data_IF_932445307758
#
_entry.id   IF_932445307758
#
_cell.length_a   1.000
_cell.length_b   1.000
_cell.length_c   1.000
_cell.angle_alpha   90.00
_cell.angle_beta   90.00
_cell.angle_gamma   90.00
#
_symmetry.space_group_name_H-M   'P 1'
#
loop_
_entity.id
_entity.type
_entity.pdbx_description
1 polymer ?
#
# COMPACT_ATOMS: atom_id res chain seq x y z
N UNK A 1 16.33 4.94 -19.22
CA UNK A 1 17.49 4.28 -20.07
C UNK A 1 17.15 2.68 -19.78
N UNK A 2 16.28 1.55 -20.59
CA UNK A 2 16.08 0.58 -20.14
C UNK A 2 16.20 -0.54 -21.20
N UNK A 3 17.14 0.23 -22.36
CA UNK A 3 17.34 -0.53 -23.35
C UNK A 3 17.78 -2.18 -23.12
N UNK A 4 18.69 -2.52 -21.94
CA UNK A 4 19.22 -3.97 -21.94
C UNK A 4 18.02 -4.55 -21.44
N UNK A 5 17.33 -4.14 -20.78
CA UNK A 5 16.21 -5.16 -20.06
C UNK A 5 15.46 -6.14 -21.21
N UNK A 6 14.98 -5.43 -22.30
CA UNK A 6 14.39 -6.13 -23.45
C UNK A 6 15.24 -7.04 -23.73
N UNK A 7 15.96 -7.15 -23.38
CA UNK A 7 16.60 -8.67 -23.57
C UNK A 7 17.04 -10.17 -22.47
N UNK A 8 16.51 -9.06 -21.38
CA UNK A 8 16.11 -10.42 -20.57
C UNK A 8 14.82 -10.94 -20.61
N UNK A 9 14.61 -12.36 -20.20
CA UNK A 9 13.52 -13.03 -20.37
C UNK A 9 12.69 -12.38 -19.42
N UNK A 10 12.58 -11.49 -18.69
CA UNK A 10 11.98 -10.89 -18.28
C UNK A 10 10.16 -11.36 -18.68
N UNK A 11 10.01 -11.23 -20.15
CA UNK A 11 8.71 -11.03 -20.73
C UNK A 11 7.80 -12.16 -20.22
N UNK A 12 8.65 -13.69 -19.94
CA UNK A 12 8.02 -14.63 -19.72
C UNK A 12 7.84 -14.96 -18.34
N UNK A 13 8.08 -14.12 -17.34
CA UNK A 13 7.45 -14.30 -15.65
C UNK A 13 6.34 -13.56 -15.40
N UNK A 14 6.01 -14.89 -14.95
CA UNK A 14 4.50 -15.48 -14.40
C UNK A 14 4.45 -15.04 -13.09
N UNK A 15 5.57 -15.60 -12.18
CA UNK A 15 5.60 -14.87 -10.75
C UNK A 15 6.12 -13.69 -10.43
N UNK A 16 5.51 -12.77 -9.77
CA UNK A 16 6.57 -11.75 -8.89
C UNK A 16 6.32 -11.72 -8.02
N UNK A 17 7.56 -11.70 -7.20
CA UNK A 17 7.70 -11.70 -5.12
C UNK A 17 8.48 -10.31 -5.30
N UNK A 18 7.37 -9.39 -4.74
CA UNK A 18 8.13 -7.84 -4.41
C UNK A 18 8.39 -7.99 -2.89
N UNK A 19 9.80 -7.76 -2.43
CA UNK A 19 10.19 -7.78 -1.39
C UNK A 19 10.50 -6.87 -0.40
N UNK A 20 10.25 -6.07 0.56
CA UNK A 20 10.67 -4.53 1.02
C UNK A 20 11.22 -3.87 -0.14
N UNK A 21 10.34 -3.89 -1.00
CA UNK A 21 9.92 -2.62 -2.40
C UNK A 21 8.65 -1.55 -2.12
N UNK A 22 9.43 -0.77 -1.79
CA UNK A 22 8.57 0.57 -1.39
C UNK A 22 8.16 0.88 -2.78
N UNK A 23 6.51 0.93 -2.85
CA UNK A 23 5.69 1.66 -4.23
C UNK A 23 5.86 2.88 -4.15
N UNK A 24 6.83 3.80 -3.93
CA UNK A 24 6.81 5.08 -3.73
C UNK A 24 6.49 5.41 -5.03
N UNK A 25 5.26 6.88 -4.84
CA UNK A 25 4.87 7.41 -6.10
C UNK A 25 5.61 8.26 -7.18
N UNK A 26 6.99 8.61 -6.56
CA UNK A 26 7.92 9.16 -7.54
C UNK A 26 8.46 7.82 -8.20
N UNK A 27 8.38 6.57 -8.05
CA UNK A 27 9.18 5.53 -8.37
C UNK A 27 7.65 5.00 -9.89
N UNK A 28 6.39 5.40 -9.54
CA UNK A 28 5.68 5.37 -10.10
C UNK A 28 5.92 4.96 -12.14
N UNK A 29 7.07 5.75 -12.44
CA UNK A 29 6.95 5.38 -13.93
C UNK A 29 8.21 4.43 -13.81
N UNK A 30 9.50 4.04 -13.00
CA UNK A 30 9.47 3.03 -13.38
C UNK A 30 8.85 1.71 -13.40
N UNK A 31 8.44 1.48 -11.93
CA UNK A 31 7.25 0.82 -11.69
C UNK A 31 6.45 0.13 -13.01
N UNK A 32 5.53 1.64 -13.70
CA UNK A 32 4.98 1.51 -14.99
C UNK A 32 5.68 0.39 -16.00
N UNK A 33 7.38 0.88 -16.42
CA UNK A 33 7.65 0.07 -17.08
C UNK A 33 8.28 -1.05 -16.76
N UNK A 34 8.05 -1.70 -15.54
CA UNK A 34 8.91 -2.82 -15.38
C UNK A 34 7.60 -3.72 -15.18
N UNK A 35 6.21 -3.23 -14.89
CA UNK A 35 5.67 -4.56 -15.44
C UNK A 35 4.82 -4.29 -16.69
N UNK A 36 5.22 -3.29 -17.43
CA UNK A 36 5.12 -3.01 -19.55
C UNK A 36 6.06 -4.21 -19.44
N UNK A 37 7.62 -4.16 -19.17
CA UNK A 37 8.25 -5.54 -19.49
C UNK A 37 7.52 -7.06 -19.14
N UNK A 38 6.62 -6.98 -17.93
CA UNK A 38 6.31 -8.06 -17.93
C UNK A 38 4.38 -8.30 -17.57
N UNK A 39 4.13 -8.62 -19.33
CA UNK A 39 2.80 -8.57 -19.36
C UNK A 39 2.39 -10.18 -18.82
N UNK A 40 3.21 -11.05 -18.42
CA UNK A 40 2.89 -12.19 -18.08
C UNK A 40 2.53 -12.59 -16.48
N UNK A 41 2.52 -11.90 -15.85
CA UNK A 41 2.35 -11.69 -14.49
C UNK A 41 1.03 -12.59 -14.44
N UNK A 42 0.93 -13.62 -13.48
CA UNK A 42 -0.28 -14.66 -13.06
C UNK A 42 -0.27 -14.28 -11.23
N UNK A 43 1.00 -14.40 -10.85
CA UNK A 43 1.09 -14.87 -9.30
C UNK A 43 2.01 -13.20 -8.91
N UNK A 44 1.51 -12.21 -8.24
CA UNK A 44 2.10 -11.31 -7.16
C UNK A 44 2.09 -11.63 -6.08
N UNK A 45 3.31 -11.70 -5.06
CA UNK A 45 3.58 -11.52 -3.68
C UNK A 45 3.99 -10.28 -3.57
N UNK A 46 3.69 -9.75 -2.59
CA UNK A 46 4.21 -8.63 -1.40
C UNK A 46 4.43 -8.67 -0.44
N UNK A 47 5.42 -8.93 0.23
CA UNK A 47 5.90 -9.21 1.39
C UNK A 47 6.72 -7.75 1.65
N UNK A 48 6.38 -6.93 2.91
CA UNK A 48 6.99 -5.42 3.11
C UNK A 48 6.43 -5.40 4.30
N UNK A 49 7.70 -4.22 4.84
CA UNK A 49 7.27 -4.21 6.40
C UNK A 49 7.77 -2.70 6.60
N UNK A 50 7.37 -1.39 6.90
CA UNK A 50 5.77 -1.38 6.79
C UNK A 50 5.38 -1.45 5.15
N UNK A 51 4.45 -1.93 4.56
CA UNK A 51 3.94 -1.42 3.58
C UNK A 51 3.01 -0.11 3.52
N UNK A 52 3.00 0.49 2.64
CA UNK A 52 1.82 1.48 2.65
C UNK A 52 1.05 0.87 1.82
N UNK A 53 -0.31 0.48 2.53
CA UNK A 53 -1.13 -0.05 1.92
C UNK A 53 -2.39 0.49 0.80
N UNK A 54 -2.31 1.61 0.42
CA UNK A 54 -2.60 2.41 -0.33
C UNK A 54 -1.94 2.56 -1.86
N UNK A 55 -0.66 2.12 -1.53
CA UNK A 55 0.43 1.64 -2.44
C UNK A 55 -0.44 0.25 -3.16
N UNK A 56 -0.18 -0.68 -2.55
CA UNK A 56 -1.29 -1.93 -2.92
C UNK A 56 -1.88 -1.78 -3.90
N UNK A 57 -3.49 -0.85 -3.16
CA UNK A 57 -4.64 -0.36 -4.16
C UNK A 57 -4.66 0.24 -5.19
N UNK A 58 -3.63 1.32 -5.20
CA UNK A 58 -3.14 1.64 -6.64
C UNK A 58 -2.23 1.48 -7.45
N UNK A 59 -1.59 0.18 -7.25
CA UNK A 59 -0.94 -0.53 -8.09
C UNK A 59 -1.97 -1.74 -8.64
N UNK A 60 -2.81 -2.01 -8.19
CA UNK A 60 -4.08 -3.18 -8.72
C UNK A 60 -5.20 -2.26 -9.80
N UNK A 61 -5.17 -1.00 -9.14
CA UNK A 61 -6.25 -0.17 -10.34
C UNK A 61 -5.60 0.73 -11.14
N UNK A 62 -3.70 0.63 -11.43
CA UNK A 62 -2.87 1.29 -12.41
C UNK A 62 -3.01 0.68 -13.75
N UNK A 63 -3.76 1.39 -14.32
CA UNK A 63 -3.58 1.65 -15.77
C UNK A 63 -2.55 2.59 -17.07
N UNK A 64 -2.22 1.46 -18.06
CA UNK A 64 -1.38 1.62 -18.95
C UNK A 64 -2.16 2.26 -20.12
N UNK A 65 -1.66 3.43 -20.75
CA UNK A 65 -2.68 3.89 -21.95
C UNK A 65 -1.77 2.92 -23.04
N UNK A 66 -2.69 2.33 -23.74
CA UNK A 66 -2.05 1.87 -25.18
C UNK A 66 -2.25 3.18 -26.09
N UNK A 67 -1.12 2.98 -27.12
CA UNK A 67 -0.99 4.25 -28.44
C UNK A 67 -1.42 3.79 -28.93
N UNK A 68 -2.58 2.80 -29.62
CA UNK A 68 -3.31 2.20 -30.59
C UNK A 68 -4.58 2.59 -29.79
N UNK A 69 -5.34 2.27 -28.94
CA UNK A 69 -6.48 2.00 -28.41
C UNK A 69 -7.14 2.71 -27.46
N UNK A 70 -8.40 3.29 -27.47
CA UNK A 70 -9.10 4.44 -26.43
C UNK A 70 -9.60 3.35 -25.27
N UNK A 71 -8.90 2.41 -24.96
CA UNK A 71 -9.59 1.22 -23.83
C UNK A 71 -8.37 1.02 -23.25
N UNK A 72 -7.97 1.71 -21.79
CA UNK A 72 -7.24 1.61 -20.93
C UNK A 72 -6.82 0.27 -20.71
N UNK A 73 -5.65 -0.53 -20.46
CA UNK A 73 -5.44 -1.72 -20.03
C UNK A 73 -4.80 -2.05 -18.71
N UNK A 74 -5.83 -2.41 -17.31
CA UNK A 74 -4.51 -2.58 -15.97
C UNK A 74 -3.26 -3.03 -16.37
N UNK A 75 -2.40 -2.89 -15.72
CA UNK A 75 -0.87 -2.65 -15.73
C UNK A 75 -0.76 -4.09 -15.92
N UNK A 76 -1.31 -5.48 -15.04
CA UNK A 76 -1.44 -6.42 -15.14
C UNK A 76 -2.25 -7.79 -15.25
N UNK A 77 -2.46 -7.79 -17.14
CA UNK A 77 -3.89 -8.29 -17.50
C UNK A 77 -3.59 -9.46 -16.95
N UNK A 78 -2.84 -10.24 -16.96
CA UNK A 78 -3.26 -11.85 -16.28
C UNK A 78 -3.15 -12.22 -14.87
N UNK A 79 -3.03 -11.39 -14.20
CA UNK A 79 -2.66 -11.29 -12.69
C UNK A 79 -4.16 -12.52 -11.93
N UNK A 80 -3.81 -13.22 -11.73
CA UNK A 80 -5.02 -13.98 -11.04
C UNK A 80 -4.85 -14.66 -9.23
N UNK A 81 -3.62 -14.70 -9.35
CA UNK A 81 -2.80 -14.62 -7.69
C UNK A 81 -2.43 -13.57 -7.00
N UNK A 82 -3.14 -13.11 -5.89
CA UNK A 82 -2.49 -11.91 -4.97
C UNK A 82 -2.14 -12.87 -3.80
N UNK A 83 -0.52 -12.36 -3.34
CA UNK A 83 -0.42 -12.94 -1.78
C UNK A 83 -0.11 -11.48 -1.10
N UNK A 84 -0.69 -11.64 -0.29
CA UNK A 84 0.00 -10.01 0.35
C UNK A 84 0.49 -10.97 1.76
N UNK A 85 1.57 -10.91 2.63
CA UNK A 85 2.75 -11.18 3.37
C UNK A 85 3.10 -10.15 4.46
N UNK A 86 2.88 -10.21 5.63
CA UNK A 86 3.31 -9.25 6.64
C UNK A 86 3.25 -7.60 6.28
N UNK A 87 1.52 -7.39 5.60
CA UNK A 87 1.22 -6.39 5.13
C UNK A 87 0.04 -6.16 6.49
N UNK A 88 0.19 -4.56 6.94
CA UNK A 88 -0.46 -3.65 8.04
C UNK A 88 -1.82 -3.54 7.26
N UNK A 89 -2.86 -3.97 8.05
CA UNK A 89 -4.25 -3.45 7.16
C UNK A 89 -5.17 -2.45 7.95
N UNK A 90 -4.74 -2.27 9.33
CA UNK A 90 -5.66 -1.14 9.59
C UNK A 90 -4.14 -0.02 10.33
N UNK A 91 -4.51 0.89 10.45
CA UNK A 91 -3.40 1.96 11.19
C UNK A 91 -3.75 2.60 12.18
N UNK A 92 -3.85 2.61 13.71
CA UNK A 92 -4.63 2.73 14.83
C UNK A 92 -4.84 3.98 15.07
N UNK A 93 -4.32 5.29 14.40
CA UNK A 93 -5.02 6.57 14.01
C UNK A 93 -5.97 6.87 13.35
N UNK A 94 -6.36 6.62 12.50
CA UNK A 94 -7.11 6.84 11.47
C UNK A 94 -8.02 6.91 11.21
N UNK A 95 -9.24 7.33 11.80
CA UNK A 95 -10.39 7.44 11.51
C UNK A 95 -11.40 7.63 10.23
N UNK A 96 -10.51 7.92 9.44
CA UNK A 96 -10.57 8.29 7.69
C UNK A 96 -10.60 7.33 6.81
N UNK A 97 -12.22 7.15 7.51
CA UNK A 97 -13.11 6.38 6.42
C UNK A 97 -12.94 5.32 4.92
N UNK A 98 -12.05 4.93 4.98
CA UNK A 98 -11.58 3.60 4.58
C UNK A 98 -10.42 2.84 4.45
N UNK A 99 -11.87 1.41 5.34
CA UNK A 99 -10.68 0.72 5.72
C UNK A 99 -9.68 -0.23 4.38
N UNK A 100 -8.44 -1.03 4.40
CA UNK A 100 -7.62 -0.90 3.47
C UNK A 100 -8.17 -2.30 2.81
N UNK A 101 -9.20 -3.36 3.80
CA UNK A 101 -10.40 -3.82 2.83
C UNK A 101 -10.77 -3.17 2.35
N UNK A 102 -11.68 -2.43 2.22
CA UNK A 102 -13.01 -1.69 1.65
C UNK A 102 -12.01 -1.31 0.19
N UNK A 103 -11.13 -0.81 0.39
CA UNK A 103 -10.32 -0.28 -0.65
C UNK A 103 -9.76 -1.25 -1.89
N UNK A 104 -9.11 -2.50 -0.95
CA UNK A 104 -8.88 -3.72 -1.74
C UNK A 104 -10.03 -4.53 -2.44
N UNK A 105 -11.30 -4.49 -2.23
CA UNK A 105 -12.91 -4.77 -2.37
C UNK A 105 -12.82 -4.10 -3.75
N UNK A 106 -12.65 -3.17 -3.54
CA UNK A 106 -13.13 -2.02 -4.76
C UNK A 106 -12.18 -2.12 -6.02
N UNK A 107 -10.82 -2.19 -5.44
CA UNK A 107 -10.19 -2.73 -6.37
C UNK A 107 -10.00 -3.63 -7.39
N UNK A 108 -10.19 -5.31 -6.45
CA UNK A 108 -10.76 -6.37 -7.41
C UNK A 108 -12.16 -6.29 -8.41
N UNK A 109 -13.33 -5.89 -7.50
CA UNK A 109 -14.35 -5.68 -8.18
C UNK A 109 -14.35 -4.88 -9.32
N UNK A 110 -13.22 -3.89 -9.58
CA UNK A 110 -12.97 -3.10 -10.39
C UNK A 110 -12.31 -3.76 -11.56
N UNK A 111 -11.13 -4.47 -11.58
CA UNK A 111 -10.47 -5.40 -12.41
C UNK A 111 -11.65 -6.89 -13.03
N UNK A 112 -12.13 -7.07 -12.01
CA UNK A 112 -13.46 -7.97 -12.58
C UNK A 112 -14.47 -7.71 -13.11
N UNK A 113 -14.88 -6.31 -13.25
CA UNK A 113 -15.78 -5.56 -14.29
C UNK A 113 -15.19 -5.35 -15.77
N UNK A 114 -14.03 -4.88 -15.53
CA UNK A 114 -12.81 -5.31 -16.46
C UNK A 114 -12.71 -6.83 -17.17
N UNK A 115 -13.37 -7.67 -16.84
CA UNK A 115 -13.14 -9.18 -17.35
C UNK A 115 -11.74 -10.07 -16.67
N UNK A 116 -10.96 -9.23 -15.72
CA UNK A 116 -9.66 -9.40 -15.62
C UNK A 116 -9.99 -10.01 -13.83
N UNK A 117 -10.53 -10.94 -13.56
CA UNK A 117 -11.29 -11.84 -11.99
C UNK A 117 -9.72 -11.95 -11.66
N UNK A 118 -9.31 -11.59 -10.15
CA UNK A 118 -8.78 -12.53 -9.66
C UNK A 118 -9.30 -13.67 -9.17
N UNK A 119 -8.41 -14.52 -8.69
CA UNK A 119 -9.00 -15.99 -8.55
C UNK A 119 -8.94 -16.23 -6.91
N UNK A 120 -7.71 -15.94 -6.72
CA UNK A 120 -7.01 -16.04 -5.03
C UNK A 120 -6.65 -15.13 -4.44
N UNK A 121 -6.82 -14.94 -3.44
CA UNK A 121 -6.06 -13.96 -2.39
C UNK A 121 -5.76 -14.31 -1.28
N UNK A 122 -4.15 -14.38 -1.45
CA UNK A 122 -3.65 -15.40 -0.17
C UNK A 122 -3.59 -14.27 1.19
N UNK A 123 -3.70 -14.09 1.83
CA UNK A 123 -3.39 -13.31 3.27
C UNK A 123 -2.20 -14.32 4.15
N UNK A 124 -1.09 -13.74 4.67
CA UNK A 124 -0.49 -14.33 5.35
C UNK A 124 0.04 -13.56 6.73
N UNK A 125 -0.03 -13.69 8.23
CA UNK A 125 1.10 -12.76 8.56
C UNK A 125 0.55 -11.27 8.73
N UNK A 126 -0.74 -11.20 8.57
CA UNK A 126 -0.94 -9.44 8.22
C UNK A 126 -1.55 -9.14 9.39
N UNK A 127 -1.10 -7.49 9.78
CA UNK A 127 -0.84 -6.96 11.25
C UNK A 127 -2.03 -6.39 11.26
N UNK A 128 -2.80 -6.16 12.21
CA UNK A 128 -4.00 -5.38 12.51
C UNK A 128 -5.38 -5.85 11.71
N UNK A 129 -5.78 -7.27 11.50
CA UNK A 129 -6.54 -8.12 10.49
C UNK A 129 -6.62 -9.11 11.43
N UNK A 130 -8.86 -8.83 11.40
CA UNK A 130 -9.20 -10.11 12.16
C UNK A 130 -10.47 -10.51 11.44
N UNK A 131 -10.98 -11.64 11.85
CA UNK A 131 -11.94 -12.81 10.93
C UNK A 131 -13.37 -12.17 10.10
N UNK A 132 -13.71 -10.53 10.78
CA UNK A 132 -14.55 -9.37 10.09
C UNK A 132 -13.96 -8.80 8.76
N UNK A 133 -13.04 -9.04 8.84
CA UNK A 133 -12.34 -8.09 7.54
C UNK A 133 -11.63 -9.04 6.44
N UNK A 134 -12.07 -10.67 6.71
CA UNK A 134 -11.44 -11.69 6.07
C UNK A 134 -12.89 -11.95 5.40
N UNK A 135 -14.48 -11.74 6.62
CA UNK A 135 -15.23 -11.95 6.11
C UNK A 135 -15.89 -10.56 5.04
N UNK A 136 -15.30 -9.86 5.54
CA UNK A 136 -15.76 -8.59 4.14
C UNK A 136 -15.39 -9.21 2.67
N UNK A 137 -14.08 -9.90 2.78
CA UNK A 137 -13.45 -10.01 1.54
C UNK A 137 -14.08 -11.45 1.07
N UNK A 138 -14.48 -12.33 1.65
CA UNK A 138 -15.71 -13.25 1.57
C UNK A 138 -16.70 -13.33 0.45
N UNK A 139 -17.59 -11.92 1.52
CA UNK A 139 -19.18 -12.03 1.18
C UNK A 139 -19.12 -11.55 0.14
N UNK A 140 -17.84 -10.33 -0.76
CA UNK A 140 -18.29 -9.71 -2.00
C UNK A 140 -17.91 -10.70 -2.90
N UNK A 141 -17.84 -12.76 -2.87
CA UNK A 141 -17.68 -13.45 -3.95
C UNK A 141 -16.90 -12.71 -5.31
N UNK A 142 -15.66 -11.95 -4.98
CA UNK A 142 -14.48 -11.77 -5.90
C UNK A 142 -13.43 -12.15 -6.17
N UNK A 143 -13.46 -13.04 -5.27
CA UNK A 143 -12.28 -14.14 -5.14
C UNK A 143 -12.11 -14.88 -4.11
N UNK A 144 -11.59 -15.84 -4.27
CA UNK A 144 -10.97 -16.92 -3.18
C UNK A 144 -9.90 -16.53 -2.16
N UNK A 145 -10.61 -16.44 -0.82
CA UNK A 145 -9.46 -15.62 0.04
C UNK A 145 -8.73 -17.11 0.81
N UNK A 146 -7.62 -17.09 0.99
CA UNK A 146 -7.39 -17.80 2.01
C UNK A 146 -6.43 -17.46 2.90
N UNK A 147 -6.62 -17.34 4.07
CA UNK A 147 -5.97 -16.86 5.35
C UNK A 147 -5.62 -17.91 6.28
N UNK A 148 -4.49 -17.51 6.96
CA UNK A 148 -3.71 -18.30 7.56
C UNK A 148 -4.38 -18.42 9.10
N UNK A 149 -5.46 -17.63 9.43
CA UNK A 149 -6.04 -17.49 10.70
C UNK A 149 -5.06 -16.97 12.14
N UNK A 150 -3.94 -16.28 11.55
CA UNK A 150 -2.86 -15.63 12.70
C UNK A 150 -3.95 -14.14 12.73
N UNK A 151 -3.88 -13.97 13.73
CA UNK A 151 -4.08 -12.54 14.30
C UNK A 151 -3.23 -11.94 14.89
N UNK A 152 -2.55 -10.35 14.59
CA UNK A 152 -1.87 -9.86 15.43
C UNK A 152 -1.81 -8.64 15.38
N UNK A 153 -1.93 -8.17 16.65
CA UNK A 153 -2.08 -6.68 16.54
C UNK A 153 -0.84 -6.26 16.90
N UNK A 154 -0.41 -4.86 16.22
CA UNK A 154 0.50 -4.12 17.25
C UNK A 154 0.15 -3.89 18.54
N UNK A 155 1.21 -4.28 19.19
CA UNK A 155 1.07 -3.04 20.70
C UNK A 155 1.27 -1.73 20.36
N UNK A 156 0.11 -1.00 20.69
CA UNK A 156 0.47 0.23 21.49
C UNK A 156 1.58 0.39 22.39
N UNK A 157 3.00 0.00 21.77
CA UNK A 157 3.79 0.28 23.21
C UNK A 157 3.68 1.80 23.49
N UNK A 158 3.54 1.16 24.52
CA UNK A 158 2.81 2.30 25.83
C UNK A 158 3.69 3.65 25.73
N UNK A 159 3.25 4.96 25.09
CA UNK A 159 3.70 6.11 25.51
C UNK A 159 3.85 6.41 26.33
N UNK A 160 5.24 5.79 27.08
CA UNK A 160 5.59 6.40 28.32
C UNK A 160 5.29 7.63 28.41
N UNK A 161 3.97 7.67 29.53
CA UNK A 161 3.69 9.36 29.75
C UNK A 161 5.37 9.79 30.55
N UNK A 162 5.88 10.61 29.72
CA UNK A 162 6.84 11.37 30.67
C UNK A 162 6.06 11.97 31.52
N UNK A 163 6.20 11.69 32.96
CA UNK A 163 5.20 12.20 33.64
C UNK A 163 6.13 13.47 34.02
N UNK A 164 6.41 14.38 33.35
CA UNK A 164 7.31 15.80 33.69
C UNK A 164 6.85 15.97 35.01
N UNK A 165 7.51 15.56 35.73
CA UNK A 165 7.48 16.08 37.25
C UNK A 165 7.83 17.67 36.74
N UNK A 166 6.78 18.06 37.80
CA UNK A 166 6.09 19.51 38.13
C UNK A 166 7.68 19.55 39.03
N UNK A 167 8.69 20.33 38.43
CA UNK A 167 9.50 21.15 39.23
C UNK A 167 9.41 22.44 38.93
N UNK A 168 8.48 22.65 39.58
CA UNK A 168 7.97 23.92 39.93
C UNK A 168 9.32 24.66 41.15
N UNK A 169 9.99 25.26 40.59
CA UNK A 169 10.88 26.20 41.19
C UNK A 169 11.63 27.43 40.25
N UNK A 170 12.09 28.70 39.31
CA UNK A 170 12.47 29.68 40.26
C UNK A 170 12.48 30.63 39.43
N UNK A 171 11.80 31.41 39.96
CA UNK A 171 11.96 33.05 39.36
C UNK A 171 12.63 33.52 39.11
N UNK A 172 13.07 34.36 38.00
CA UNK A 172 14.11 35.08 36.88
C UNK A 172 13.84 36.06 36.22
N UNK A 173 13.15 37.36 36.71
CA UNK A 173 12.62 38.24 36.13
C UNK A 173 14.07 39.16 35.59
N UNK A 174 14.34 39.86 34.58
CA UNK A 174 14.64 40.84 33.92
C UNK A 174 14.60 40.40 32.22
N UNK A 175 13.68 41.05 31.51
CA UNK A 175 14.29 42.58 30.69
C UNK A 175 15.05 42.15 29.50
N UNK A 176 14.58 42.07 28.05
CA UNK A 176 14.47 42.61 26.94
C UNK A 176 14.50 44.09 26.21
N UNK A 177 15.09 44.75 26.06
CA UNK A 177 14.69 46.40 25.44
C UNK A 177 13.82 46.47 24.23
N UNK A 178 12.57 46.87 23.91
CA UNK A 178 12.25 47.49 22.88
C UNK A 178 13.19 48.47 21.39
N UNK A 179 13.69 47.53 20.54
CA UNK A 179 14.87 47.67 19.55
C UNK A 179 13.71 48.80 18.89
N UNK A 180 13.81 50.19 18.13
CA UNK A 180 13.22 50.87 16.95
C UNK A 180 12.44 50.26 15.73
N UNK A 181 11.89 50.87 15.82
CA UNK A 181 10.79 50.83 14.26
C UNK A 181 11.56 51.39 13.25
N UNK A 182 11.85 50.47 12.26
CA UNK A 182 12.19 50.77 11.08
C UNK A 182 10.88 51.46 9.77
N UNK A 183 10.02 52.07 9.82
CA UNK A 183 9.41 52.96 9.22
C UNK A 183 10.18 53.32 8.24
N UNK A 184 10.41 52.51 6.88
CA UNK A 184 10.66 53.36 5.40
C UNK A 184 10.41 52.66 4.68
N UNK A 185 9.08 53.50 3.74
CA UNK A 185 8.74 53.18 2.40
C UNK A 185 8.82 52.12 1.67
#
# INVERSE_FOLDING_TARGET
MLAGLCNLPIRDVALLTLREVPYLKVARPAWLALFKAMPNIVSLSIASDPPCTSDIISLLQTHIEAADSQKEKPIMPKLRRLLLQEIRFQEYHTDEDGTFVAGLCAAIKARRKGGRKLEKLHIKKCINMDEDDVLQLELEEVVEVVWDGEVEYEDEEDEEEDDYLDDDDAYGFYGRPLGPRDLFY
#
